data_IF_510624365411
#
_entry.id   IF_510624365411
#
_cell.length_a   1.000
_cell.length_b   1.000
_cell.length_c   1.000
_cell.angle_alpha   90.00
_cell.angle_beta   90.00
_cell.angle_gamma   90.00
#
_symmetry.space_group_name_H-M   'P 1'
#
loop_
_entity.id
_entity.type
_entity.pdbx_description
1 polymer ?
#
# COMPACT_ATOMS: atom_id res chain seq x y z
N UNK A 1 38.51 -26.09 5.61
CA UNK A 1 37.24 -26.87 5.58
C UNK A 1 36.17 -26.19 6.68
N UNK A 2 36.01 -24.99 6.84
CA UNK A 2 35.46 -23.95 7.57
C UNK A 2 34.73 -22.45 7.18
N UNK A 3 35.43 -21.99 6.21
CA UNK A 3 35.58 -20.94 5.76
C UNK A 3 34.73 -20.72 4.43
N UNK A 4 33.95 -21.61 4.22
CA UNK A 4 33.35 -21.34 2.78
C UNK A 4 31.98 -21.71 2.75
N UNK A 5 31.34 -21.56 3.78
CA UNK A 5 30.02 -21.64 4.03
C UNK A 5 29.35 -20.40 4.35
N UNK A 6 30.40 -19.57 4.50
CA UNK A 6 30.04 -18.33 4.75
C UNK A 6 29.49 -17.11 3.37
N UNK A 7 29.49 -18.15 2.37
CA UNK A 7 29.36 -17.35 1.58
C UNK A 7 27.72 -17.82 0.24
N UNK A 8 26.96 -17.78 1.89
CA UNK A 8 26.05 -18.01 1.25
C UNK A 8 25.32 -16.40 1.06
N UNK A 9 25.35 -15.86 0.19
CA UNK A 9 24.74 -14.67 -0.48
C UNK A 9 23.53 -14.75 0.44
N UNK A 10 23.26 -14.21 1.49
CA UNK A 10 22.10 -12.96 1.88
C UNK A 10 21.65 -12.44 0.41
N UNK A 11 20.82 -12.88 -0.64
CA UNK A 11 19.71 -11.85 -1.09
C UNK A 11 19.15 -11.80 -0.67
N UNK A 12 19.63 -10.80 0.43
CA UNK A 12 18.24 -10.35 1.48
C UNK A 12 17.24 -9.64 0.34
N UNK A 13 15.61 -9.60 0.49
CA UNK A 13 14.95 -9.24 0.07
C UNK A 13 14.31 -8.22 0.67
N UNK A 14 15.17 -7.27 -0.03
CA UNK A 14 14.91 -6.07 1.07
C UNK A 14 13.49 -5.30 0.32
N UNK A 15 12.43 -5.70 1.34
CA UNK A 15 10.75 -5.49 0.83
C UNK A 15 10.36 -6.40 -0.13
N UNK A 16 10.42 -7.61 0.32
CA UNK A 16 9.83 -9.03 -0.23
C UNK A 16 9.03 -8.74 0.95
N UNK A 17 7.42 -9.41 0.47
CA UNK A 17 6.34 -10.06 1.53
C UNK A 17 6.80 -10.96 2.07
N UNK A 18 6.36 -11.05 4.11
CA UNK A 18 7.02 -11.80 4.55
C UNK A 18 5.70 -13.12 4.82
N UNK A 19 5.88 -14.65 5.19
CA UNK A 19 4.34 -15.43 4.89
C UNK A 19 4.38 -15.16 6.50
N UNK A 20 2.89 -15.00 6.70
CA UNK A 20 1.83 -14.73 7.75
C UNK A 20 2.15 -13.14 8.16
N UNK A 21 3.05 -11.35 7.57
CA UNK A 21 2.65 -10.48 7.81
C UNK A 21 1.51 -9.75 7.89
N UNK A 22 1.38 -9.16 8.74
CA UNK A 22 -0.12 -8.59 9.55
C UNK A 22 0.11 -6.82 8.97
N UNK A 23 0.70 -6.34 8.43
CA UNK A 23 1.20 -4.95 8.98
C UNK A 23 1.49 -4.71 7.26
N UNK A 24 2.02 -3.28 7.03
CA UNK A 24 2.94 -2.90 5.67
C UNK A 24 4.13 -3.33 5.89
N UNK A 25 4.77 -3.44 4.26
CA UNK A 25 6.41 -3.25 4.28
C UNK A 25 7.18 -2.66 4.87
N UNK A 26 8.23 -2.81 4.89
CA UNK A 26 9.35 -1.34 5.80
C UNK A 26 9.30 -0.34 4.76
N UNK A 27 9.10 0.81 5.60
CA UNK A 27 9.20 2.21 4.82
C UNK A 27 10.89 2.02 4.20
N UNK A 28 10.80 2.08 2.72
CA UNK A 28 12.19 2.71 2.11
C UNK A 28 12.09 4.04 1.51
N UNK A 29 11.26 4.77 1.56
CA UNK A 29 11.11 6.07 1.31
C UNK A 29 10.50 6.92 2.23
N UNK A 30 10.63 8.39 2.47
CA UNK A 30 9.67 9.48 3.69
C UNK A 30 8.44 9.43 3.51
N UNK A 31 8.22 9.53 2.26
CA UNK A 31 6.48 9.38 1.27
C UNK A 31 5.72 7.92 2.51
N UNK A 32 6.46 6.67 2.11
CA UNK A 32 5.98 5.32 2.65
C UNK A 32 5.83 5.51 4.20
N UNK A 33 6.72 6.08 4.90
CA UNK A 33 6.80 6.32 6.44
C UNK A 33 5.42 7.30 6.84
N UNK A 34 5.13 8.56 6.32
CA UNK A 34 4.27 9.35 6.47
C UNK A 34 2.68 8.66 6.45
N UNK A 35 3.01 7.56 5.19
CA UNK A 35 1.65 6.90 4.87
C UNK A 35 1.04 5.49 6.01
N UNK A 36 2.01 5.08 6.49
CA UNK A 36 2.47 4.23 7.89
C UNK A 36 1.63 4.99 8.95
N UNK A 37 2.16 6.02 9.26
CA UNK A 37 1.43 6.98 10.48
C UNK A 37 0.42 7.57 10.45
N UNK A 38 0.13 7.78 9.11
CA UNK A 38 -1.37 8.01 8.68
C UNK A 38 -2.25 6.91 8.89
N UNK A 39 -1.62 5.76 8.55
CA UNK A 39 -2.64 4.66 8.87
C UNK A 39 -2.66 4.03 10.36
N UNK A 40 -1.52 4.02 11.37
CA UNK A 40 -1.96 3.94 12.53
C UNK A 40 -2.66 4.98 13.29
N UNK A 41 -2.47 6.26 12.78
CA UNK A 41 -3.46 7.59 13.20
C UNK A 41 -5.21 6.94 12.91
N UNK A 42 -5.52 6.57 12.22
CA UNK A 42 -6.77 6.58 11.31
C UNK A 42 -7.43 5.18 12.05
N UNK A 43 -6.37 3.86 11.88
CA UNK A 43 -6.96 2.62 12.95
C UNK A 43 -7.03 2.93 14.00
N UNK A 44 -6.44 3.95 14.85
CA UNK A 44 -6.89 3.96 15.97
C UNK A 44 -8.16 4.56 16.31
N UNK A 45 -8.41 6.07 15.65
CA UNK A 45 -9.88 6.35 15.57
C UNK A 45 -10.94 5.28 15.44
N UNK A 46 -10.66 4.35 14.00
CA UNK A 46 -11.80 3.23 14.17
C UNK A 46 -11.96 2.53 14.92
N UNK A 47 -10.64 1.91 15.81
CA UNK A 47 -10.56 1.34 17.18
C UNK A 47 -12.00 1.75 18.40
N UNK A 48 -11.54 3.08 18.07
CA UNK A 48 -12.63 3.51 19.53
C UNK A 48 -13.26 3.95 18.77
N UNK A 49 -14.10 4.46 17.72
CA UNK A 49 -15.56 4.28 17.24
C UNK A 49 -16.76 2.69 17.32
N UNK A 50 -15.35 1.48 17.32
CA UNK A 50 -16.01 0.38 16.94
C UNK A 50 -16.09 -0.16 18.54
N UNK A 51 -15.07 0.13 19.71
CA UNK A 51 -15.55 -0.01 20.90
C UNK A 51 -16.90 1.10 21.45
N UNK A 52 -16.89 2.15 21.07
CA UNK A 52 -18.02 2.83 21.61
C UNK A 52 -19.49 2.11 20.91
N UNK A 53 -19.52 1.54 19.73
CA UNK A 53 -20.99 1.39 19.22
C UNK A 53 -21.10 -0.11 19.89
N UNK A 54 -20.00 -1.00 20.14
CA UNK A 54 -19.99 -1.65 20.45
C UNK A 54 -20.48 -2.24 22.08
N UNK A 55 -19.73 -1.15 23.05
CA UNK A 55 -20.42 -0.91 24.26
C UNK A 55 -21.89 -0.64 24.50
N UNK A 56 -22.40 0.39 23.33
CA UNK A 56 -23.76 0.67 23.54
C UNK A 56 -24.89 -0.76 22.92
N UNK A 57 -24.26 -1.45 21.83
CA UNK A 57 -24.85 -2.52 21.71
C UNK A 57 -24.96 -3.56 22.45
N UNK A 58 -24.24 -3.97 23.66
CA UNK A 58 -24.23 -4.44 24.54
C UNK A 58 -24.99 -4.42 25.84
N UNK A 59 -24.96 -2.87 25.99
CA UNK A 59 -25.73 -2.13 26.99
C UNK A 59 -27.02 -2.65 26.30
N UNK A 60 -27.51 -2.41 25.44
CA UNK A 60 -28.87 -1.76 24.81
C UNK A 60 -29.27 -3.49 25.49
N UNK A 61 -28.57 -4.75 24.41
CA UNK A 61 -29.14 -5.71 24.67
C UNK A 61 -28.94 -6.45 26.19
N UNK A 62 -28.27 -5.98 27.60
CA UNK A 62 -28.36 -6.50 28.69
C UNK A 62 -29.46 -5.46 29.23
N UNK A 63 -29.87 -4.63 28.61
CA UNK A 63 -30.66 -3.57 29.69
C UNK A 63 -32.38 -4.11 28.95
N UNK A 64 -32.53 -4.31 28.14
CA UNK A 64 -33.63 -4.77 26.92
C UNK A 64 -33.95 -5.87 26.69
N UNK A 65 -33.53 -7.13 27.82
CA UNK A 65 -33.60 -8.33 27.83
C UNK A 65 -34.93 -8.24 27.98
N UNK A 66 -36.12 -9.55 27.52
CA UNK A 66 -37.45 -9.64 27.97
C UNK A 66 -37.68 -9.81 29.58
N UNK A 67 -36.65 -10.42 30.35
CA UNK A 67 -36.79 -10.84 31.59
C UNK A 67 -36.26 -9.69 32.57
N UNK A 68 -35.95 -8.11 32.03
CA UNK A 68 -35.37 -7.24 32.41
C UNK A 68 -36.82 -5.84 32.64
N UNK A 69 -37.27 -5.96 31.02
CA UNK A 69 -38.11 -4.54 30.32
C UNK A 69 -39.18 -5.74 29.64
N UNK A 70 -40.14 -6.54 30.77
CA UNK A 70 -41.62 -6.97 29.81
C UNK A 70 -42.36 -6.04 28.88
N UNK A 71 -42.45 -5.06 29.57
CA UNK A 71 -43.11 -3.84 28.71
C UNK A 71 -42.58 -2.92 28.10
N UNK A 72 -42.52 -2.89 26.21
CA UNK A 72 -42.01 -2.18 25.52
C UNK A 72 -42.48 -0.48 25.67
N UNK A 73 -41.69 0.29 25.36
CA UNK A 73 -41.83 1.74 25.46
C UNK A 73 -41.74 2.20 23.99
N UNK A 74 -43.11 3.10 23.59
CA UNK A 74 -43.71 3.26 22.04
C UNK A 74 -43.07 4.87 21.98
N UNK A 75 -41.87 5.07 22.15
CA UNK A 75 -40.84 6.15 21.33
C UNK A 75 -40.98 6.24 20.16
N UNK A 76 -41.28 6.72 18.91
CA UNK A 76 -40.93 6.46 17.85
C UNK A 76 -40.21 8.14 17.08
N UNK A 77 -40.24 9.31 17.91
CA UNK A 77 -40.01 10.13 17.61
C UNK A 77 -39.04 11.08 18.47
N UNK A 78 -37.72 11.47 18.50
CA UNK A 78 -36.63 11.90 19.39
C UNK A 78 -35.67 12.89 18.62
N UNK A 79 -36.11 14.01 18.15
CA UNK A 79 -35.66 14.58 17.08
C UNK A 79 -33.67 15.44 17.49
N UNK A 80 -34.03 15.04 18.81
CA UNK A 80 -32.64 15.75 19.80
C UNK A 80 -31.22 14.06 19.30
N UNK A 81 -32.08 13.35 19.65
CA UNK A 81 -31.07 12.09 19.28
C UNK A 81 -31.01 12.10 18.08
N UNK A 82 -31.57 12.21 16.62
CA UNK A 82 -31.69 12.20 16.11
C UNK A 82 -30.40 13.35 14.65
N UNK A 83 -30.42 13.98 15.75
CA UNK A 83 -29.04 15.74 15.55
C UNK A 83 -28.37 15.13 16.36
N UNK A 84 -28.39 14.89 17.49
CA UNK A 84 -26.97 14.17 18.10
C UNK A 84 -25.78 12.74 17.27
N UNK A 85 -26.48 12.29 16.49
CA UNK A 85 -26.03 10.92 15.71
C UNK A 85 -25.63 11.43 14.63
N UNK A 86 -26.04 12.92 14.36
CA UNK A 86 -25.35 13.33 12.81
C UNK A 86 -24.12 14.32 13.23
N UNK A 87 -24.41 14.99 14.46
CA UNK A 87 -23.33 15.45 14.47
C UNK A 87 -21.65 14.84 15.17
N UNK A 88 -22.24 13.56 15.90
CA UNK A 88 -21.00 12.81 16.91
C UNK A 88 -20.28 12.34 15.75
N UNK A 89 -20.96 11.55 15.05
CA UNK A 89 -20.15 11.12 13.77
C UNK A 89 -19.31 12.05 12.30
N UNK A 90 -19.76 13.04 12.48
CA UNK A 90 -19.37 13.73 11.44
C UNK A 90 -18.44 14.82 12.16
N UNK A 91 -18.19 14.82 13.32
CA UNK A 91 -16.87 15.40 13.76
C UNK A 91 -15.81 14.49 13.92
N UNK A 92 -15.68 13.01 14.30
CA UNK A 92 -14.33 12.48 14.28
C UNK A 92 -13.81 12.43 13.00
N UNK A 93 -14.17 12.30 11.89
CA UNK A 93 -13.75 12.04 10.74
C UNK A 93 -12.94 13.64 10.68
N UNK A 94 -13.52 14.38 10.91
CA UNK A 94 -12.82 15.70 10.21
C UNK A 94 -11.50 15.91 10.94
N UNK A 95 -11.37 15.54 12.18
CA UNK A 95 -10.14 15.53 12.81
C UNK A 95 -9.22 14.94 11.95
N UNK A 96 -9.28 13.80 11.44
CA UNK A 96 -8.86 12.71 10.78
C UNK A 96 -8.12 13.18 9.42
N UNK A 97 -9.12 14.11 8.86
CA UNK A 97 -8.83 14.53 7.96
C UNK A 97 -7.44 15.85 8.19
N UNK A 98 -7.38 15.93 8.86
CA UNK A 98 -6.39 17.13 8.98
C UNK A 98 -4.77 16.45 8.72
N UNK A 99 -4.47 15.75 9.17
CA UNK A 99 -3.13 14.86 9.00
C UNK A 99 -3.25 14.07 7.63
N UNK A 100 -4.08 13.93 7.15
CA UNK A 100 -4.13 13.53 5.55
C UNK A 100 -3.76 14.53 4.38
N UNK A 101 -4.58 15.21 4.51
CA UNK A 101 -4.54 16.62 3.73
C UNK A 101 -2.99 17.01 4.08
N UNK A 102 -2.38 17.66 4.96
CA UNK A 102 -1.09 17.81 5.45
C UNK A 102 -0.04 16.63 4.68
N UNK A 103 -0.27 15.48 4.58
CA UNK A 103 0.71 14.44 4.16
C UNK A 103 0.31 14.38 2.27
N UNK A 104 -0.81 14.73 2.09
CA UNK A 104 -1.21 14.87 0.65
C UNK A 104 -0.47 15.81 -0.14
N UNK A 105 -0.14 17.22 0.37
CA UNK A 105 0.32 18.04 -0.26
C UNK A 105 2.21 18.04 0.04
N UNK A 106 2.09 17.71 1.11
CA UNK A 106 3.95 16.99 1.17
C UNK A 106 4.46 15.46 0.03
N UNK A 107 3.30 15.32 -0.91
CA UNK A 107 3.57 14.03 -1.53
C UNK A 107 3.24 15.00 -2.88
N UNK A 108 2.81 16.08 -3.27
CA UNK A 108 2.17 17.02 -4.04
C UNK A 108 3.38 17.70 -4.65
N UNK A 109 4.26 17.78 -3.84
CA UNK A 109 5.89 19.14 -3.91
C UNK A 109 6.68 17.81 -4.36
N UNK A 110 6.60 18.08 -5.89
CA UNK A 110 7.70 17.67 -7.02
C UNK A 110 8.72 18.01 -6.72
N UNK A 111 9.91 16.96 -6.53
CA UNK A 111 11.36 17.50 -6.53
C UNK A 111 11.70 18.43 -7.50
N UNK A 112 12.30 19.31 -7.10
CA UNK A 112 12.34 20.73 -8.11
C UNK A 112 13.73 19.97 -8.76
N UNK A 113 14.35 19.50 -8.77
CA UNK A 113 15.43 19.00 -9.37
C UNK A 113 15.99 17.49 -9.29
N UNK A 114 15.14 16.72 -9.80
CA UNK A 114 15.52 15.19 -9.73
C UNK A 114 16.92 14.73 -10.50
N UNK A 115 17.45 13.88 -9.66
CA UNK A 115 19.19 13.67 -10.33
C UNK A 115 18.99 12.47 -11.01
N UNK A 116 17.91 11.62 -11.53
CA UNK A 116 17.33 10.24 -11.95
C UNK A 116 16.15 10.81 -12.44
N UNK A 117 15.90 10.53 -13.95
CA UNK A 117 14.91 10.39 -14.18
C UNK A 117 14.54 9.08 -15.31
N UNK A 118 13.41 8.23 -15.27
CA UNK A 118 13.18 7.09 -15.56
C UNK A 118 11.66 7.31 -16.27
N UNK A 119 11.70 7.22 -17.29
CA UNK A 119 10.39 6.95 -18.37
C UNK A 119 9.96 5.49 -18.49
N UNK A 120 8.44 5.52 -17.59
CA UNK A 120 8.48 3.93 -17.59
C UNK A 120 7.24 3.90 -18.65
N UNK A 121 7.35 3.05 -19.42
CA UNK A 121 6.01 2.71 -20.36
C UNK A 121 5.36 1.99 -20.35
N UNK A 122 4.17 1.90 -19.69
CA UNK A 122 3.20 0.34 -20.01
C UNK A 122 2.77 -0.26 -21.40
N UNK A 123 3.16 -1.45 -21.36
CA UNK A 123 2.90 -2.33 -22.45
C UNK A 123 1.58 -3.47 -22.05
N UNK A 124 0.49 -4.18 -22.87
CA UNK A 124 -0.35 -5.17 -22.32
C UNK A 124 0.20 -6.48 -21.80
N UNK A 125 0.80 -6.36 -20.53
CA UNK A 125 1.00 -7.20 -19.74
C UNK A 125 2.31 -6.79 -19.24
N UNK A 126 3.34 -6.01 -20.06
CA UNK A 126 4.68 -5.88 -19.88
C UNK A 126 5.19 -4.41 -19.64
N UNK A 127 5.89 -4.29 -19.33
CA UNK A 127 6.79 -2.82 -18.89
C UNK A 127 7.91 -2.23 -19.64
N UNK A 128 8.40 -1.11 -20.21
CA UNK A 128 9.33 -0.71 -20.42
C UNK A 128 9.60 0.23 -20.10
N UNK A 129 11.36 0.49 -19.44
CA UNK A 129 11.78 1.75 -19.07
C UNK A 129 12.84 2.32 -19.99
N UNK A 130 13.24 3.10 -20.93
CA UNK A 130 14.30 3.53 -21.67
C UNK A 130 14.58 4.67 -20.95
N UNK A 131 16.30 4.53 -21.08
CA UNK A 131 16.82 5.70 -19.99
C UNK A 131 17.11 6.54 -21.22
N UNK A 132 16.83 8.20 -20.37
CA UNK A 132 17.60 9.14 -21.57
C UNK A 132 18.98 9.53 -21.12
N UNK A 133 19.64 9.68 -22.37
CA UNK A 133 21.02 10.25 -22.66
C UNK A 133 21.79 11.13 -21.84
N UNK A 134 21.00 12.03 -21.28
CA UNK A 134 21.27 13.67 -20.60
C UNK A 134 22.65 12.99 -19.27
N UNK A 135 22.41 11.46 -18.85
CA UNK A 135 23.45 11.63 -17.75
C UNK A 135 23.67 10.32 -17.49
N UNK A 136 25.29 10.35 -18.25
CA UNK A 136 26.02 8.95 -18.64
C UNK A 136 26.75 8.26 -17.49
N UNK A 137 26.91 8.97 -16.43
CA UNK A 137 27.90 8.56 -15.52
C UNK A 137 26.84 7.94 -14.44
N UNK A 138 25.80 8.46 -13.85
CA UNK A 138 24.95 7.67 -13.08
C UNK A 138 24.53 6.32 -13.94
N UNK A 139 23.99 6.42 -15.19
CA UNK A 139 23.56 5.33 -15.94
C UNK A 139 23.65 4.11 -15.50
N UNK A 140 25.23 4.51 -16.41
CA UNK A 140 26.29 3.02 -16.24
C UNK A 140 26.41 2.01 -14.83
N UNK A 141 26.27 2.77 -13.76
CA UNK A 141 25.99 2.04 -12.50
C UNK A 141 24.73 1.75 -12.12
N UNK A 142 23.48 2.59 -12.30
CA UNK A 142 22.39 2.39 -12.68
C UNK A 142 21.76 0.65 -13.10
N UNK A 143 22.29 1.03 -14.28
CA UNK A 143 22.15 -0.02 -15.42
C UNK A 143 23.00 -1.75 -14.73
N UNK A 144 24.08 -1.55 -14.00
CA UNK A 144 24.61 -2.74 -13.77
C UNK A 144 23.70 -3.06 -12.30
N UNK A 145 23.40 -1.99 -11.50
CA UNK A 145 22.76 -2.25 -10.66
C UNK A 145 21.25 -3.15 -10.87
N UNK A 146 20.60 -2.76 -11.73
CA UNK A 146 19.71 -3.32 -12.79
C UNK A 146 19.92 -4.49 -12.80
N UNK A 147 20.34 -4.86 -13.41
CA UNK A 147 21.31 -6.14 -13.98
C UNK A 147 21.88 -7.26 -12.86
N UNK A 148 22.06 -7.12 -11.57
CA UNK A 148 22.24 -7.66 -10.70
C UNK A 148 21.23 -8.04 -9.65
N UNK A 149 20.51 -7.10 -10.02
CA UNK A 149 19.03 -7.04 -9.28
C UNK A 149 17.74 -7.90 -9.84
N UNK A 150 17.89 -7.83 -11.29
CA UNK A 150 16.56 -8.68 -11.65
C UNK A 150 16.82 -9.79 -12.54
N UNK A 151 18.33 -10.06 -12.76
CA UNK A 151 18.92 -11.76 -12.92
C UNK A 151 18.30 -11.26 -14.82
N UNK A 152 17.66 -10.12 -15.62
CA UNK A 152 16.95 -9.86 -16.62
C UNK A 152 17.99 -9.52 -17.89
N UNK A 153 18.39 -9.51 -18.58
CA UNK A 153 19.36 -9.42 -19.83
C UNK A 153 18.24 -7.85 -19.73
N UNK A 154 19.19 -6.72 -19.56
CA UNK A 154 18.22 -5.06 -19.76
C UNK A 154 18.26 -5.26 -21.72
N UNK A 155 17.22 -5.27 -22.01
CA UNK A 155 17.22 -5.14 -24.07
C UNK A 155 17.63 -3.87 -23.83
N UNK A 156 18.89 -3.32 -24.68
CA UNK A 156 19.45 -1.94 -24.69
C UNK A 156 18.91 -1.83 -26.48
N UNK A 157 18.04 -2.65 -27.16
CA UNK A 157 17.96 -2.07 -28.27
C UNK A 157 16.31 -2.13 -28.99
N UNK A 158 16.06 -1.04 -29.12
CA UNK A 158 14.50 -1.02 -30.37
C UNK A 158 14.59 -1.93 -31.26
N UNK A 159 14.07 -3.63 -30.61
CA UNK A 159 14.28 -4.61 -31.83
C UNK A 159 12.61 -4.46 -32.15
N UNK A 160 12.55 -4.85 -33.07
CA UNK A 160 11.39 -4.40 -34.03
C UNK A 160 10.09 -5.45 -34.17
N UNK A 161 9.06 -5.09 -34.28
CA UNK A 161 7.77 -5.82 -33.54
C UNK A 161 7.31 -7.38 -33.97
N UNK A 162 8.34 -7.93 -34.76
CA UNK A 162 8.02 -9.14 -35.66
C UNK A 162 8.47 -10.14 -34.84
N UNK A 163 9.90 -10.48 -33.63
CA UNK A 163 10.30 -10.96 -33.10
C UNK A 163 9.43 -11.93 -31.21
N UNK A 164 8.40 -11.17 -31.22
CA UNK A 164 7.85 -11.14 -30.25
C UNK A 164 6.75 -12.64 -29.87
N UNK A 165 6.48 -12.95 -31.15
CA UNK A 165 5.26 -14.22 -31.33
C UNK A 165 6.00 -15.30 -30.94
N UNK A 166 7.14 -15.64 -30.97
CA UNK A 166 7.75 -17.05 -30.63
C UNK A 166 8.21 -17.27 -29.01
N UNK A 167 7.67 -16.18 -28.47
CA UNK A 167 8.71 -15.93 -26.69
C UNK A 167 7.65 -16.26 -26.13
N UNK A 168 6.12 -16.06 -26.67
CA UNK A 168 4.83 -15.85 -25.70
C UNK A 168 4.18 -17.43 -25.35
N UNK A 169 4.91 -18.66 -26.23
CA UNK A 169 4.27 -19.56 -26.02
C UNK A 169 5.30 -20.43 -24.95
N UNK A 170 6.70 -19.92 -24.64
CA UNK A 170 7.52 -20.45 -23.47
C UNK A 170 7.18 -20.21 -22.40
N UNK A 171 6.34 -19.03 -21.99
CA UNK A 171 6.02 -18.78 -20.44
C UNK A 171 4.99 -18.98 -20.06
N UNK A 172 3.82 -19.29 -21.03
CA UNK A 172 2.36 -19.02 -20.52
C UNK A 172 2.59 -20.57 -19.17
N UNK A 173 3.24 -21.38 -18.90
CA UNK A 173 2.96 -22.49 -17.84
C UNK A 173 3.72 -22.05 -16.61
N UNK A 174 4.66 -21.20 -16.65
CA UNK A 174 4.78 -21.09 -15.15
C UNK A 174 4.89 -19.35 -14.48
N UNK A 175 3.58 -18.60 -15.30
CA UNK A 175 3.61 -17.62 -14.61
C UNK A 175 1.95 -17.42 -13.75
N UNK A 176 1.78 -18.62 -13.94
CA UNK A 176 -0.12 -17.97 -12.64
C UNK A 176 0.24 -17.92 -10.96
N UNK A 177 1.54 -17.65 -10.46
CA UNK A 177 1.52 -16.82 -9.03
C UNK A 177 2.39 -16.25 -8.65
N UNK A 178 2.74 -14.76 -9.34
CA UNK A 178 3.17 -13.56 -8.94
C UNK A 178 3.04 -12.36 -8.96
N UNK A 179 1.56 -12.07 -9.50
CA UNK A 179 1.30 -10.49 -9.54
C UNK A 179 0.03 -10.36 -9.00
N UNK A 180 -0.13 -10.69 -8.09
CA UNK A 180 -1.75 -10.36 -7.64
C UNK A 180 -1.07 -8.85 -7.02
N UNK A 181 -2.05 -7.78 -7.63
CA UNK A 181 -1.88 -6.08 -7.20
C UNK A 181 -2.62 -6.40 -5.72
N UNK A 182 -1.31 -6.28 -4.84
CA UNK A 182 -1.68 -5.89 -3.75
C UNK A 182 -1.43 -4.33 -3.30
N UNK A 183 -2.22 -3.51 -3.29
CA UNK A 183 -2.39 -1.88 -2.75
C UNK A 183 -1.25 -1.57 -2.19
#
# INVERSE_FOLDING_TARGET
MIVLEWLFLTIAPCDAAEPWQLGSQDAATPMMQGIIDLHHDIFFFLILILVFISRILVRALWHFQKEKNPIPQRIVHGTTIEILRTIFPSIIPMFIAIPSFALLYSMDEVVVNPAITIKAIGHQWYRSAPLHEGDLSATKCLKNMVREASGLPVISHSRRPTDFLSLIEARFFNSSSACCFSF
#
